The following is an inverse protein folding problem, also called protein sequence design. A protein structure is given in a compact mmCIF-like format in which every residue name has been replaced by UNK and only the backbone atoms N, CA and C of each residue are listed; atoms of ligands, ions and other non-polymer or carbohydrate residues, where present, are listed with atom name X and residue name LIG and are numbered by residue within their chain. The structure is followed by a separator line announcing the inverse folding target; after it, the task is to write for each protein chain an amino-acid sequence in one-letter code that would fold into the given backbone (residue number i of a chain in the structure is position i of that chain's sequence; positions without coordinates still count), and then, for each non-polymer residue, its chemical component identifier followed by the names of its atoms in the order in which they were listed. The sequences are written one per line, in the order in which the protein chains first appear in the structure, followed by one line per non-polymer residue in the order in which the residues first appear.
data_IF_538436592038
#
_entry.id   IF_538436592038
#
_cell.length_a   1.000
_cell.length_b   1.000
_cell.length_c   1.000
_cell.angle_alpha   90.00
_cell.angle_beta   90.00
_cell.angle_gamma   90.00
#
_symmetry.space_group_name_H-M   'P 1'
#
loop_
_entity.id
_entity.type
_entity.pdbx_description
1 polymer ?
#
# COMPACT_ATOMS: atom_id res chain seq x y z
N UNK A 1 -19.74 -32.10 36.65
CA UNK A 1 -20.00 -31.47 35.35
C UNK A 1 -21.44 -30.58 36.24
N UNK A 2 -21.16 -29.13 36.57
CA UNK A 2 -22.50 -28.84 37.18
C UNK A 2 -23.10 -27.57 36.02
N UNK A 3 -24.02 -27.80 35.39
CA UNK A 3 -24.41 -27.00 34.37
C UNK A 3 -25.76 -26.08 34.93
N UNK A 4 -25.61 -24.50 34.90
CA UNK A 4 -26.21 -23.70 35.70
C UNK A 4 -27.94 -24.02 34.99
N UNK A 5 -29.04 -23.87 35.79
CA UNK A 5 -30.19 -23.61 35.30
C UNK A 5 -30.72 -22.79 34.50
N UNK A 6 -30.20 -21.68 34.05
CA UNK A 6 -29.95 -20.67 33.19
C UNK A 6 -29.03 -21.12 31.70
N UNK A 7 -28.17 -21.68 31.63
CA UNK A 7 -27.46 -22.80 30.56
C UNK A 7 -28.84 -23.59 30.01
N UNK A 8 -29.53 -24.15 31.07
CA UNK A 8 -30.30 -25.87 30.63
C UNK A 8 -31.37 -24.48 29.71
N UNK A 9 -32.22 -23.42 30.17
CA UNK A 9 -32.66 -22.42 29.34
C UNK A 9 -32.65 -21.94 28.27
N UNK A 10 -31.55 -22.13 28.25
CA UNK A 10 -30.97 -21.23 26.98
C UNK A 10 -30.82 -22.46 25.67
N UNK A 11 -30.11 -23.40 26.38
CA UNK A 11 -30.56 -24.66 25.05
C UNK A 11 -32.17 -25.48 25.23
N UNK A 12 -33.04 -24.85 26.17
CA UNK A 12 -34.12 -24.97 25.89
C UNK A 12 -34.75 -24.43 24.59
N UNK A 13 -34.24 -23.35 24.32
CA UNK A 13 -34.84 -22.01 23.99
C UNK A 13 -33.95 -22.43 22.50
N UNK A 14 -32.86 -22.82 22.73
CA UNK A 14 -32.11 -22.95 21.60
C UNK A 14 -32.76 -24.18 20.50
N UNK A 15 -33.65 -25.13 21.24
CA UNK A 15 -33.71 -26.30 20.27
C UNK A 15 -33.20 -27.61 20.96
N UNK A 16 -31.94 -27.13 21.62
CA UNK A 16 -31.18 -28.86 21.61
C UNK A 16 -31.43 -29.64 22.64
N UNK A 17 -31.86 -29.08 23.85
CA UNK A 17 -32.71 -30.12 24.93
C UNK A 17 -34.23 -30.01 24.92
N UNK A 18 -34.87 -31.26 25.00
CA UNK A 18 -36.50 -30.88 24.85
C UNK A 18 -37.15 -30.95 26.36
N UNK A 19 -38.23 -30.02 26.19
CA UNK A 19 -39.08 -29.48 27.11
C UNK A 19 -39.87 -30.95 28.26
N UNK A 20 -39.74 -30.71 29.09
CA UNK A 20 -40.46 -31.56 30.16
C UNK A 20 -41.39 -31.13 29.99
N UNK A 21 -42.53 -32.30 30.79
CA UNK A 21 -43.91 -32.25 30.81
C UNK A 21 -44.24 -31.32 32.48
N UNK A 22 -42.92 -31.53 33.60
CA UNK A 22 -43.04 -31.43 34.63
C UNK A 22 -42.14 -29.60 34.77
N UNK A 23 -42.92 -28.64 35.25
CA UNK A 23 -42.09 -27.49 35.21
C UNK A 23 -41.09 -27.70 36.65
N UNK A 24 -40.00 -26.89 35.80
CA UNK A 24 -38.57 -27.28 36.63
C UNK A 24 -37.46 -28.97 36.57
N UNK A 25 -38.14 -29.48 35.73
CA UNK A 25 -37.69 -31.00 35.61
C UNK A 25 -37.02 -30.67 34.15
N UNK A 26 -36.11 -31.92 33.97
CA UNK A 26 -35.31 -32.01 32.75
C UNK A 26 -35.30 -33.68 32.63
N UNK A 27 -35.59 -34.31 31.41
CA UNK A 27 -35.30 -35.16 31.22
C UNK A 27 -33.88 -35.70 31.18
N UNK A 28 -33.02 -36.31 32.02
CA UNK A 28 -31.34 -36.11 32.01
C UNK A 28 -30.90 -36.52 30.90
N UNK A 29 -31.91 -37.70 30.29
CA UNK A 29 -30.59 -38.33 29.12
C UNK A 29 -31.19 -37.15 27.67
N UNK A 30 -32.56 -37.13 27.48
CA UNK A 30 -32.55 -35.66 26.70
C UNK A 30 -31.77 -34.19 26.99
N UNK A 31 -31.53 -34.33 27.95
CA UNK A 31 -30.31 -33.07 27.99
C UNK A 31 -28.58 -33.35 28.01
N UNK A 32 -28.62 -34.72 27.90
CA UNK A 32 -27.36 -35.18 28.00
C UNK A 32 -27.22 -34.90 26.63
N UNK A 33 -27.89 -35.91 25.75
CA UNK A 33 -27.96 -35.84 24.37
C UNK A 33 -27.79 -34.55 23.99
N UNK A 34 -29.25 -33.64 23.99
CA UNK A 34 -28.93 -32.08 23.48
C UNK A 34 -27.70 -31.62 23.40
N UNK A 35 -27.39 -31.54 24.73
CA UNK A 35 -25.80 -30.89 25.18
C UNK A 35 -24.78 -31.69 24.67
N UNK A 36 -24.57 -32.74 24.31
CA UNK A 36 -23.49 -33.46 23.06
C UNK A 36 -23.39 -33.13 22.05
N UNK A 37 -24.80 -32.66 21.31
CA UNK A 37 -24.91 -32.12 20.07
C UNK A 37 -24.27 -31.04 19.91
N UNK A 38 -25.13 -30.31 20.76
CA UNK A 38 -24.30 -28.89 20.91
C UNK A 38 -22.75 -28.70 20.60
N UNK A 39 -22.45 -29.36 21.30
CA UNK A 39 -21.05 -29.26 22.11
C UNK A 39 -20.15 -29.60 20.21
N UNK A 40 -20.73 -30.97 19.62
CA UNK A 40 -20.38 -31.08 18.41
C UNK A 40 -20.58 -29.85 16.97
N UNK A 41 -22.00 -29.19 17.39
CA UNK A 41 -21.84 -28.08 16.46
C UNK A 41 -21.04 -27.11 16.74
N UNK A 42 -20.94 -26.62 17.74
CA UNK A 42 -20.25 -25.35 18.46
C UNK A 42 -18.65 -25.72 17.94
N UNK A 43 -17.87 -26.92 17.59
CA UNK A 43 -16.66 -27.43 17.52
C UNK A 43 -16.59 -27.42 15.90
N UNK A 44 -17.96 -27.49 15.22
CA UNK A 44 -18.09 -27.96 13.94
C UNK A 44 -18.13 -25.85 13.30
N UNK A 45 -18.58 -25.20 14.32
CA UNK A 45 -18.93 -23.67 14.12
C UNK A 45 -17.56 -23.32 14.08
N UNK A 46 -16.33 -23.07 15.32
CA UNK A 46 -15.61 -23.04 15.21
C UNK A 46 -14.40 -23.21 14.52
N UNK A 47 -13.97 -24.59 14.24
CA UNK A 47 -13.44 -24.51 13.16
C UNK A 47 -13.56 -23.95 11.55
N UNK A 48 -14.96 -24.08 11.19
CA UNK A 48 -15.15 -23.07 9.93
C UNK A 48 -14.95 -21.98 9.67
N UNK A 49 -15.59 -21.16 10.88
CA UNK A 49 -14.94 -19.76 11.29
C UNK A 49 -13.40 -19.49 11.57
N UNK A 50 -12.47 -20.81 12.38
CA UNK A 50 -11.01 -20.62 12.01
C UNK A 50 -10.52 -20.83 10.30
N UNK A 51 -11.14 -21.59 9.70
CA UNK A 51 -10.85 -21.65 8.19
C UNK A 51 -10.93 -20.30 7.53
N UNK A 52 -12.37 -19.89 7.46
CA UNK A 52 -12.51 -18.73 6.43
C UNK A 52 -12.00 -17.39 7.37
N UNK A 53 -11.27 -17.07 8.55
CA UNK A 53 -10.54 -16.52 8.99
C UNK A 53 -9.09 -16.47 8.36
N UNK A 54 -8.75 -17.91 8.19
CA UNK A 54 -7.28 -18.04 7.09
C UNK A 54 -7.29 -17.66 6.09
N UNK A 55 -8.22 -18.10 5.12
CA UNK A 55 -8.63 -17.35 4.17
C UNK A 55 -8.59 -15.92 3.46
N UNK A 56 -9.53 -15.25 4.41
CA UNK A 56 -9.53 -13.63 4.87
C UNK A 56 -7.91 -12.99 4.35
N UNK A 57 -7.09 -13.69 6.00
CA UNK A 57 -5.76 -13.26 5.92
C UNK A 57 -4.98 -13.57 4.75
N UNK A 58 -5.01 -14.66 4.06
CA UNK A 58 -4.15 -14.65 2.99
C UNK A 58 -4.72 -13.45 1.83
N UNK A 59 -5.83 -13.58 1.71
CA UNK A 59 -6.49 -13.11 0.55
C UNK A 59 -5.39 -11.41 0.83
N UNK A 60 -6.02 -11.00 2.40
CA UNK A 60 -5.86 -9.77 2.19
C UNK A 60 -4.29 -9.62 2.06
N UNK A 61 -2.91 -10.55 2.61
CA UNK A 61 -1.84 -10.45 2.37
C UNK A 61 -1.11 -10.09 0.62
N UNK A 62 -2.15 -11.46 -0.25
CA UNK A 62 -2.04 -11.59 -1.38
C UNK A 62 -2.48 -9.69 -2.09
N UNK A 63 -3.69 -9.50 -1.80
CA UNK A 63 -4.09 -7.65 -2.33
C UNK A 63 -2.84 -6.60 -1.58
N UNK A 64 -2.24 -6.60 -0.37
CA UNK A 64 -1.17 -5.96 0.20
C UNK A 64 -0.27 -6.11 -0.84
N UNK A 65 0.27 -7.28 -1.42
CA UNK A 65 1.35 -8.05 -2.19
C UNK A 65 1.07 -7.42 -3.79
N UNK A 66 -0.04 -7.62 -3.83
CA UNK A 66 -0.48 -7.05 -5.53
C UNK A 66 -0.40 -4.98 -5.65
N UNK A 67 -0.83 -4.99 -4.59
CA UNK A 67 -0.98 -3.38 -4.04
C UNK A 67 1.19 -2.46 -4.13
N UNK A 68 1.55 -3.58 -3.31
CA UNK A 68 3.03 -3.16 -3.59
C UNK A 68 3.80 -3.68 -4.96
N UNK A 69 3.17 -4.50 -5.86
CA UNK A 69 3.99 -4.73 -7.07
C UNK A 69 3.66 -3.81 -8.07
N UNK A 70 1.73 -3.67 -7.78
CA UNK A 70 1.25 -2.49 -9.28
C UNK A 70 1.31 -1.25 -8.56
N UNK A 71 1.78 -1.16 -7.33
CA UNK A 71 2.55 0.35 -7.18
C UNK A 71 3.30 1.15 -8.05
N UNK A 72 4.48 1.02 -8.24
CA UNK A 72 5.46 1.73 -9.20
C UNK A 72 4.80 3.50 -9.56
N UNK A 73 4.23 3.32 -8.58
CA UNK A 73 3.55 5.37 -8.36
C UNK A 73 4.31 5.73 -7.58
N UNK A 74 5.21 5.96 -7.25
CA UNK A 74 6.18 6.15 -6.06
C UNK A 74 7.45 5.50 -6.59
N UNK A 75 8.47 6.46 -6.48
CA UNK A 75 10.11 6.17 -6.51
C UNK A 75 11.01 6.90 -5.63
N UNK A 76 11.55 6.28 -5.12
CA UNK A 76 12.73 7.05 -3.91
C UNK A 76 12.91 7.92 -4.31
N UNK A 77 12.37 8.85 -3.71
CA UNK A 77 13.08 10.60 -4.42
C UNK A 77 14.62 10.88 -4.55
N UNK A 78 15.34 10.09 -3.34
CA UNK A 78 17.10 10.14 -3.49
C UNK A 78 17.70 8.94 -5.07
N UNK A 79 16.60 8.26 -5.58
CA UNK A 79 16.61 7.70 -6.99
C UNK A 79 16.43 8.45 -7.87
N UNK A 80 14.84 8.91 -7.90
CA UNK A 80 14.90 10.09 -8.35
C UNK A 80 15.73 11.27 -9.03
N UNK A 81 16.31 11.48 -7.66
CA UNK A 81 17.41 12.85 -7.87
C UNK A 81 18.72 12.28 -8.79
N UNK A 82 19.15 10.94 -8.62
CA UNK A 82 20.43 10.31 -8.89
C UNK A 82 20.35 10.18 -10.33
N UNK A 83 19.14 9.62 -10.34
CA UNK A 83 19.29 9.58 -12.16
C UNK A 83 18.46 10.43 -12.86
N UNK A 84 18.09 11.97 -12.53
CA UNK A 84 18.38 12.67 -12.84
C UNK A 84 19.44 13.95 -12.69
N UNK A 85 20.40 13.50 -11.82
CA UNK A 85 22.22 14.31 -11.81
C UNK A 85 22.43 13.57 -13.06
N UNK A 86 22.83 12.02 -13.02
CA UNK A 86 23.12 11.45 -14.21
C UNK A 86 22.42 11.94 -15.94
N UNK A 87 21.47 11.97 -15.96
CA UNK A 87 20.62 12.84 -17.33
C UNK A 87 21.52 14.24 -17.48
N UNK A 88 21.98 14.93 -16.45
CA UNK A 88 22.02 16.29 -16.03
C UNK A 88 23.20 16.48 -16.61
N UNK A 89 24.28 15.52 -16.19
CA UNK A 89 25.52 14.81 -16.25
C UNK A 89 26.10 14.64 -17.63
N UNK A 90 25.39 13.62 -18.34
CA UNK A 90 25.52 13.26 -20.00
C UNK A 90 25.15 14.58 -20.77
N UNK A 91 24.23 15.59 -20.46
CA UNK A 91 24.11 16.91 -21.03
C UNK A 91 24.72 17.83 -21.12
N UNK A 92 25.81 17.87 -19.96
CA UNK A 92 26.85 18.86 -19.69
C UNK A 92 28.05 18.48 -20.42
N UNK A 93 28.28 17.07 -20.63
CA UNK A 93 29.55 16.29 -21.21
C UNK A 93 29.20 16.89 -22.64
N UNK A 94 28.07 16.79 -23.40
CA UNK A 94 27.71 16.28 -24.84
C UNK A 94 28.09 17.68 -25.03
N UNK A 95 27.67 18.90 -24.37
CA UNK A 95 27.57 19.90 -24.62
C UNK A 95 28.80 21.19 -24.31
N UNK A 96 29.69 20.30 -23.14
CA UNK A 96 31.02 20.98 -22.88
C UNK A 96 32.19 20.98 -24.42
N UNK A 97 32.07 19.77 -25.43
CA UNK A 97 32.33 19.78 -26.93
C UNK A 97 32.36 20.27 -27.64
N UNK A 98 31.10 21.00 -27.99
CA UNK A 98 30.01 21.80 -28.94
C UNK A 98 31.17 23.13 -29.44
N UNK A 99 31.62 23.86 -28.53
CA UNK A 99 32.24 25.12 -28.61
C UNK A 99 33.69 24.53 -29.71
N UNK A 100 34.40 23.70 -28.95
CA UNK A 100 34.94 23.09 -30.09
C UNK A 100 35.25 23.08 -31.46
N UNK A 101 33.95 22.14 -31.63
CA UNK A 101 33.18 21.34 -33.04
C UNK A 101 32.84 23.05 -33.79
N UNK A 102 32.42 24.22 -33.36
CA UNK A 102 31.62 25.14 -33.82
C UNK A 102 32.84 25.80 -34.40
N UNK A 103 33.72 26.52 -33.57
CA UNK A 103 34.64 27.63 -34.23
C UNK A 103 36.17 27.07 -33.56
N UNK A 104 37.15 27.63 -34.44
CA UNK A 104 38.12 27.65 -34.24
C UNK A 104 39.01 28.58 -33.51
N UNK A 105 38.30 30.01 -33.43
CA UNK A 105 38.40 30.93 -33.04
C UNK A 105 38.35 31.07 -31.55
N UNK A 106 39.16 31.47 -30.56
CA UNK A 106 39.18 31.67 -29.40
C UNK A 106 38.52 32.14 -28.74
N UNK A 107 38.39 33.58 -29.20
CA UNK A 107 37.48 34.35 -28.75
C UNK A 107 35.95 34.25 -28.90
N UNK A 108 35.54 33.41 -29.93
CA UNK A 108 34.57 33.23 -30.42
C UNK A 108 33.64 31.67 -29.47
N UNK A 109 35.17 30.62 -29.10
CA UNK A 109 34.41 29.55 -28.22
C UNK A 109 34.54 30.28 -27.28
N UNK A 110 35.25 31.19 -26.56
CA UNK A 110 34.87 31.02 -25.20
C UNK A 110 33.70 32.19 -24.98
N UNK A 111 33.45 32.94 -25.89
CA UNK A 111 32.04 33.31 -25.55
C UNK A 111 30.69 32.39 -26.03
N UNK A 112 30.92 31.39 -26.50
CA UNK A 112 29.73 30.19 -26.63
C UNK A 112 29.93 29.30 -25.18
N UNK A 113 31.08 29.09 -24.85
CA UNK A 113 31.56 28.55 -23.77
C UNK A 113 30.39 29.20 -22.56
N UNK A 114 30.75 30.34 -22.50
CA UNK A 114 30.09 31.42 -21.31
C UNK A 114 28.89 31.10 -21.27
N UNK A 115 27.99 31.05 -22.38
CA UNK A 115 26.69 31.57 -22.92
C UNK A 115 25.96 30.04 -22.14
N UNK A 116 27.25 28.71 -22.78
CA UNK A 116 26.62 27.59 -22.67
C UNK A 116 26.47 27.69 -20.90
N UNK A 117 28.02 27.68 -19.95
CA UNK A 117 27.59 27.97 -18.62
C UNK A 117 26.76 28.39 -17.63
N UNK A 118 26.72 29.88 -18.98
CA UNK A 118 25.30 30.64 -17.74
C UNK A 118 24.33 30.09 -18.14
N UNK A 119 23.81 28.78 -19.25
CA UNK A 119 22.27 28.30 -19.37
C UNK A 119 22.61 27.02 -18.41
N UNK A 120 23.32 26.22 -18.30
CA UNK A 120 23.35 25.39 -17.29
C UNK A 120 22.97 25.78 -15.70
N UNK A 121 23.80 27.12 -15.42
CA UNK A 121 23.54 27.36 -14.01
C UNK A 121 22.21 27.80 -14.00
N UNK A 122 21.54 28.43 -14.37
CA UNK A 122 20.15 28.63 -14.78
C UNK A 122 19.40 27.58 -14.34
N UNK A 123 19.67 26.31 -15.13
CA UNK A 123 18.78 25.82 -15.60
C UNK A 123 19.28 25.00 -13.69
N UNK A 124 20.22 24.53 -13.21
CA UNK A 124 20.80 23.90 -11.82
C UNK A 124 20.24 24.71 -10.84
N UNK A 125 20.12 25.88 -10.94
CA UNK A 125 18.85 26.93 -9.79
C UNK A 125 17.69 26.86 -9.95
N UNK A 126 17.16 26.33 -11.18
CA UNK A 126 15.20 25.98 -11.49
C UNK A 126 15.64 25.08 -10.79
N UNK A 127 15.84 23.75 -10.80
CA UNK A 127 16.24 22.22 -10.52
C UNK A 127 16.18 21.87 -9.43
N UNK A 128 17.38 23.19 -8.43
CA UNK A 128 17.25 22.70 -7.24
C UNK A 128 16.00 22.80 -6.34
N UNK A 129 15.46 24.35 -6.86
CA UNK A 129 13.93 25.34 -6.52
C UNK A 129 12.77 23.94 -6.59
N UNK A 130 13.23 23.26 -7.64
CA UNK A 130 12.25 22.41 -7.69
C UNK A 130 12.06 21.25 -6.74
N UNK A 131 13.91 20.88 -6.64
CA UNK A 131 14.22 19.70 -5.68
C UNK A 131 13.41 19.88 -3.90
N UNK A 132 13.67 21.08 -3.15
CA UNK A 132 13.22 21.63 -2.41
C UNK A 132 11.91 21.44 -2.68
N UNK A 133 10.97 22.12 -3.54
CA UNK A 133 9.78 22.06 -3.47
C UNK A 133 8.94 20.31 -3.08
N UNK A 134 10.02 19.31 -4.10
CA UNK A 134 9.36 18.10 -3.80
C UNK A 134 9.90 17.44 -2.29
N UNK A 135 10.78 17.84 -1.72
CA UNK A 135 11.46 17.19 -0.80
C UNK A 135 10.16 17.58 0.47
N UNK A 136 9.89 18.96 0.45
CA UNK A 136 8.91 19.90 1.18
C UNK A 136 7.13 19.38 0.96
N UNK A 137 7.13 18.51 0.08
CA UNK A 137 5.89 17.23 -0.32
C UNK A 137 5.25 18.18 -0.39
N UNK A 138 5.36 19.60 -1.88
CA UNK A 138 4.42 20.55 -2.38
C UNK A 138 4.41 19.72 -3.81
N UNK A 139 3.00 19.40 -4.18
CA UNK A 139 2.75 18.46 -5.63
C UNK A 139 3.40 19.69 -6.09
N UNK A 140 3.70 19.37 -7.79
CA UNK A 140 3.98 20.36 -9.10
C UNK A 140 2.21 20.49 -9.15
N UNK A 141 1.57 21.44 -10.00
CA UNK A 141 0.83 21.60 -10.79
C UNK A 141 1.14 21.01 -11.90
N UNK A 142 0.40 19.46 -11.77
CA UNK A 142 0.17 19.44 -13.02
C UNK A 142 1.07 19.67 -14.21
N UNK A 143 1.92 19.32 -15.06
CA UNK A 143 2.06 19.85 -16.20
C UNK A 143 1.19 19.60 -17.58
N UNK A 144 0.07 19.93 -17.63
CA UNK A 144 -1.52 19.55 -18.43
C UNK A 144 -2.39 20.75 -18.37
N UNK A 145 -2.47 21.72 -18.79
CA UNK A 145 -3.26 22.58 -18.82
C UNK A 145 -3.40 24.34 -19.53
N UNK A 146 -1.92 24.23 -20.39
CA UNK A 146 -1.70 25.11 -21.02
C UNK A 146 -0.85 24.94 -22.23
N UNK A 147 -2.06 24.58 -23.15
CA UNK A 147 -1.71 24.72 -24.33
C UNK A 147 -3.64 24.89 -25.15
N UNK A 148 -3.86 25.35 -24.61
CA UNK A 148 -5.01 26.39 -25.48
C UNK A 148 -5.41 27.79 -24.81
N UNK A 149 -4.65 28.82 -25.96
CA UNK A 149 -4.93 30.28 -26.17
C UNK A 149 -4.29 30.69 -26.85
#
# INVERSE_FOLDING_TARGET
MMISEERIRQLIKQGYVPKSEKRGYVQLVGAVQGYLKYLKEDERRSTRSAADSRVRDARALEIELRIAERTRDLIPLDDALTDMAELAGLVRSELAGLPARLTRIIDERQKVETEIDGVLTRLAERAAQKAESLEAGRSHPTAGTQAAT
#
